data_IF_067855752631
#
_entry.id   IF_067855752631
#
_cell.length_a   1.000
_cell.length_b   1.000
_cell.length_c   1.000
_cell.angle_alpha   90.00
_cell.angle_beta   90.00
_cell.angle_gamma   90.00
#
_symmetry.space_group_name_H-M   'P 1'
#
loop_
_entity.id
_entity.type
_entity.pdbx_description
1 polymer ?
#
# COMPACT_ATOMS: atom_id res chain seq x y z
N UNK A 1 -11.09 19.29 -4.04
CA UNK A 1 -10.02 19.02 -3.93
C UNK A 1 -10.26 17.48 -4.00
N UNK A 2 -9.30 16.31 -4.06
CA UNK A 2 -9.57 14.83 -4.72
C UNK A 2 -9.80 13.91 -3.76
N UNK A 3 -11.08 13.54 -4.31
CA UNK A 3 -11.78 12.77 -3.80
C UNK A 3 -10.68 11.19 -3.57
N UNK A 4 -11.36 10.22 -2.80
CA UNK A 4 -11.10 8.84 -2.71
C UNK A 4 -11.41 8.06 -4.07
N UNK A 5 -12.55 8.34 -4.67
CA UNK A 5 -13.22 7.44 -5.82
C UNK A 5 -12.12 8.26 -7.27
N UNK A 6 -11.71 9.41 -7.29
CA UNK A 6 -10.98 10.15 -8.24
C UNK A 6 -9.44 9.78 -8.50
N UNK A 7 -8.97 9.39 -6.96
CA UNK A 7 -7.75 8.30 -6.70
C UNK A 7 -7.12 7.21 -6.90
N UNK A 8 -8.81 6.47 -6.58
CA UNK A 8 -9.00 5.02 -7.21
C UNK A 8 -8.87 4.41 -8.63
N UNK A 9 -8.86 5.99 -9.39
CA UNK A 9 -8.47 5.72 -10.72
C UNK A 9 -7.17 6.09 -11.27
N UNK A 10 -6.23 6.42 -10.44
CA UNK A 10 -4.85 6.49 -10.67
C UNK A 10 -4.02 5.70 -11.18
N UNK A 11 -3.32 5.51 -12.00
CA UNK A 11 -2.36 4.44 -13.16
C UNK A 11 -3.37 3.37 -13.31
N UNK A 12 -3.51 2.09 -13.52
CA UNK A 12 -4.40 0.95 -14.16
C UNK A 12 -5.57 0.59 -12.96
N UNK A 13 -6.03 1.59 -11.67
CA UNK A 13 -7.07 1.28 -10.86
C UNK A 13 -6.51 0.24 -10.44
N UNK A 14 -4.89 -0.46 -10.14
CA UNK A 14 -4.73 -1.51 -9.13
C UNK A 14 -4.46 -1.55 -7.49
N UNK A 15 -4.82 0.11 -7.42
CA UNK A 15 -4.47 -0.32 -5.78
C UNK A 15 -5.84 -0.76 -5.58
N UNK A 16 -5.70 -1.23 -4.30
CA UNK A 16 -6.95 -2.16 -3.50
C UNK A 16 -7.60 -0.81 -2.62
N UNK A 17 -8.50 -1.20 -2.49
CA UNK A 17 -9.65 0.03 -2.00
C UNK A 17 -9.14 0.07 -0.04
N UNK A 18 -8.85 -1.29 0.28
CA UNK A 18 -7.40 -1.13 1.55
C UNK A 18 -6.67 -0.41 1.78
N UNK A 19 -5.49 -0.45 0.36
CA UNK A 19 -5.01 0.86 0.45
C UNK A 19 -5.10 2.06 0.31
N UNK A 20 -6.00 2.28 -0.42
CA UNK A 20 -6.81 3.78 -0.72
C UNK A 20 -6.94 4.56 0.60
N UNK A 21 -8.14 3.80 1.82
CA UNK A 21 -8.35 3.77 3.01
C UNK A 21 -7.11 4.65 3.80
N UNK A 22 -6.31 3.68 3.55
CA UNK A 22 -4.90 3.71 4.64
C UNK A 22 -4.01 5.16 3.97
N UNK A 23 -4.10 5.58 2.90
CA UNK A 23 -3.65 6.42 2.20
C UNK A 23 -4.56 7.91 2.38
N UNK A 24 -6.28 7.64 2.62
CA UNK A 24 -6.82 8.91 3.09
C UNK A 24 -7.30 8.85 4.53
N UNK A 25 -6.90 7.94 5.43
CA UNK A 25 -6.64 8.30 7.26
C UNK A 25 -5.29 8.55 7.35
N UNK A 26 -3.82 8.67 7.09
CA UNK A 26 -2.68 8.66 7.36
C UNK A 26 -2.19 9.92 6.65
N UNK A 27 -2.90 10.81 5.27
CA UNK A 27 -2.45 11.64 4.72
C UNK A 27 -3.74 12.62 5.16
N UNK A 28 -3.36 14.66 5.09
CA UNK A 28 -4.18 15.18 5.41
C UNK A 28 -5.55 15.38 4.73
N UNK A 29 -5.99 15.43 4.67
CA UNK A 29 -7.65 15.44 4.13
C UNK A 29 -8.34 16.56 4.83
N UNK A 30 -9.28 17.35 4.16
CA UNK A 30 -10.26 18.05 4.23
C UNK A 30 -11.57 17.58 3.79
N UNK A 31 -12.38 17.72 4.92
CA UNK A 31 -14.00 16.80 4.55
C UNK A 31 -14.21 15.37 3.82
N UNK A 32 -13.15 15.12 3.74
CA UNK A 32 -12.56 13.81 2.80
C UNK A 32 -11.78 13.65 1.92
N UNK A 33 -11.56 15.05 1.36
CA UNK A 33 -10.73 15.47 0.16
C UNK A 33 -9.35 15.31 0.44
N UNK A 34 -8.35 15.02 -0.61
CA UNK A 34 -7.28 14.91 -0.39
C UNK A 34 -6.72 16.91 -1.16
N UNK A 35 -5.82 17.37 -0.69
CA UNK A 35 -5.30 18.86 -1.22
C UNK A 35 -4.38 18.55 -2.17
N UNK A 36 -3.99 19.16 -3.05
CA UNK A 36 -3.22 19.40 -4.65
C UNK A 36 -1.86 18.13 -3.99
N UNK A 37 -1.13 19.69 -3.03
CA UNK A 37 -0.33 18.82 -2.11
C UNK A 37 0.09 17.60 -1.54
N UNK A 38 -0.66 17.10 -0.75
CA UNK A 38 -1.00 15.60 -0.56
C UNK A 38 -0.69 15.01 -1.91
N UNK A 39 -1.51 14.82 -2.67
CA UNK A 39 -1.64 14.08 -4.16
C UNK A 39 -0.10 14.15 -4.54
N UNK A 40 0.41 15.77 -4.54
CA UNK A 40 1.70 15.76 -5.15
C UNK A 40 2.68 14.93 -4.87
N UNK A 41 2.72 14.64 -2.95
CA UNK A 41 3.76 13.74 -2.51
C UNK A 41 3.51 12.64 -2.28
N UNK A 42 1.84 12.20 -2.60
CA UNK A 42 1.68 10.71 -2.67
C UNK A 42 2.19 9.94 -4.24
N UNK A 43 2.36 11.09 -4.94
CA UNK A 43 2.60 10.04 -6.52
C UNK A 43 4.18 10.29 -6.23
N UNK A 44 5.13 11.54 -6.06
CA UNK A 44 6.15 11.67 -6.09
C UNK A 44 6.69 10.05 -5.04
N UNK A 45 6.31 9.83 -4.13
CA UNK A 45 6.52 8.40 -3.29
C UNK A 45 6.30 7.43 -4.23
N UNK A 46 5.44 7.94 -4.74
CA UNK A 46 5.05 6.34 -5.34
C UNK A 46 6.24 5.92 -6.71
N UNK A 47 6.41 7.07 -7.80
CA UNK A 47 7.34 7.18 -8.59
C UNK A 47 8.50 6.90 -8.23
N UNK A 48 8.88 7.47 -7.43
CA UNK A 48 10.55 7.70 -6.48
C UNK A 48 10.73 6.18 -5.32
N UNK A 49 10.06 5.27 -5.67
CA UNK A 49 10.09 3.87 -4.36
C UNK A 49 11.12 3.79 -3.90
N UNK A 50 12.50 3.94 -4.34
CA UNK A 50 14.03 3.63 -4.34
C UNK A 50 14.51 4.54 -3.01
N UNK A 51 13.52 6.07 -3.23
CA UNK A 51 14.22 7.04 -2.37
C UNK A 51 14.04 6.95 -1.02
N UNK A 52 14.67 7.26 0.16
CA UNK A 52 14.58 7.43 1.67
C UNK A 52 13.53 7.80 1.85
N UNK A 53 13.07 9.10 1.21
CA UNK A 53 11.77 9.86 1.97
C UNK A 53 10.46 8.81 1.23
N UNK A 54 10.72 8.41 -0.02
CA UNK A 54 9.52 7.71 -0.54
C UNK A 54 8.99 6.26 0.42
N UNK A 55 10.24 5.38 0.78
CA UNK A 55 10.43 4.36 1.47
C UNK A 55 9.56 4.62 2.91
N UNK A 56 10.12 5.99 3.32
CA UNK A 56 9.43 6.27 5.24
C UNK A 56 8.13 5.96 4.68
N UNK A 57 7.69 7.38 3.32
CA UNK A 57 6.23 7.54 3.16
C UNK A 57 5.48 6.47 3.38
N UNK A 58 5.61 5.52 2.35
CA UNK A 58 4.84 4.07 2.33
C UNK A 58 4.98 3.29 3.47
N UNK A 59 5.95 3.28 4.26
CA UNK A 59 6.29 2.82 5.33
C UNK A 59 5.23 2.71 6.14
N UNK A 60 4.85 4.49 6.28
CA UNK A 60 4.09 5.01 7.72
C UNK A 60 2.68 4.18 7.05
N UNK A 61 2.00 4.34 5.55
CA UNK A 61 1.25 3.97 5.05
C UNK A 61 0.99 2.04 5.42
N UNK A 62 1.69 1.66 5.61
CA UNK A 62 1.81 0.26 6.04
C UNK A 62 2.01 -0.10 7.35
N UNK A 63 1.93 0.74 7.72
CA UNK A 63 2.49 0.19 9.20
C UNK A 63 1.35 0.66 10.00
N UNK A 64 0.29 0.24 10.07
CA UNK A 64 -1.16 0.21 10.40
C UNK A 64 -1.38 0.52 11.48
N UNK A 65 -0.65 -0.41 12.80
CA UNK A 65 -0.35 -0.35 14.13
C UNK A 65 0.08 0.54 14.85
N UNK A 66 1.11 1.39 14.01
CA UNK A 66 2.43 2.78 14.07
C UNK A 66 3.47 1.84 15.43
N UNK A 67 3.71 0.87 15.13
CA UNK A 67 4.74 0.33 15.61
C UNK A 67 6.18 0.40 15.24
N UNK A 68 6.26 1.24 14.24
CA UNK A 68 7.61 1.50 13.33
C UNK A 68 8.32 0.04 12.81
N UNK A 69 7.93 -1.19 12.84
CA UNK A 69 7.83 -2.22 11.98
C UNK A 69 6.66 -2.94 11.50
N UNK A 70 6.61 -3.16 10.94
CA UNK A 70 5.60 -4.31 9.95
C UNK A 70 5.56 -5.77 10.20
N UNK A 71 4.46 -6.39 11.08
CA UNK A 71 4.68 -7.42 11.53
C UNK A 71 3.75 -8.12 10.15
N UNK A 72 2.91 -9.60 10.70
CA UNK A 72 2.59 -10.26 9.99
C UNK A 72 1.06 -9.94 9.87
N UNK A 73 0.58 -9.90 10.69
CA UNK A 73 -0.46 -9.16 10.51
C UNK A 73 -0.79 -7.67 10.07
N UNK A 74 -0.09 -6.88 9.76
CA UNK A 74 0.25 -5.66 9.02
C UNK A 74 0.16 -6.20 7.22
N UNK A 75 1.21 -6.95 7.24
CA UNK A 75 1.38 -7.63 5.85
C UNK A 75 -0.20 -8.30 5.54
N UNK A 76 -0.49 -9.53 5.96
CA UNK A 76 -1.66 -9.92 5.80
C UNK A 76 -2.74 -9.38 5.88
N UNK A 77 -3.19 -8.38 6.58
CA UNK A 77 -4.04 -7.18 5.87
C UNK A 77 -4.37 -6.68 4.77
N UNK A 78 -3.10 -5.92 3.93
CA UNK A 78 -3.04 -5.77 2.65
C UNK A 78 -3.08 -7.27 1.88
N UNK A 79 -2.42 -8.05 2.32
CA UNK A 79 -2.60 -9.32 0.90
C UNK A 79 -4.41 -9.68 1.17
N UNK A 80 -5.56 -9.94 2.39
CA UNK A 80 -5.81 -10.08 1.99
C UNK A 80 -6.89 -9.44 0.77
N UNK A 81 -6.79 -7.96 0.47
CA UNK A 81 -7.52 -6.84 -0.30
C UNK A 81 -7.04 -7.44 -1.93
N UNK A 82 -5.39 -7.88 -1.81
CA UNK A 82 -5.25 -8.53 -3.10
C UNK A 82 -5.43 -9.63 -3.81
N UNK A 83 -6.04 -10.94 -2.68
CA UNK A 83 -6.39 -11.55 -2.86
C UNK A 83 -7.67 -11.95 -3.59
N UNK A 84 -8.55 -11.10 -2.87
CA UNK A 84 -10.04 -10.67 -3.17
C UNK A 84 -9.73 -10.07 -4.43
N UNK A 85 -9.20 -8.97 -5.13
CA UNK A 85 -8.70 -8.53 -6.39
C UNK A 85 -8.33 -9.69 -7.14
N UNK A 86 -7.42 -10.83 -6.98
CA UNK A 86 -6.73 -12.04 -7.55
C UNK A 86 -8.11 -12.52 -8.04
N UNK A 87 -9.08 -13.12 -7.21
CA UNK A 87 -10.41 -13.44 -7.53
C UNK A 87 -11.19 -12.84 -8.30
N UNK A 88 -11.77 -12.00 -8.08
CA UNK A 88 -12.32 -11.01 -9.42
C UNK A 88 -11.98 -11.18 -10.86
N UNK A 89 -10.49 -11.07 -10.82
CA UNK A 89 -9.85 -11.34 -11.81
C UNK A 89 -9.42 -12.88 -13.01
N UNK A 90 -10.39 -13.09 -11.81
CA UNK A 90 -10.25 -15.15 -12.13
C UNK A 90 -8.72 -15.47 -11.81
N UNK A 91 -7.86 -15.38 -11.58
CA UNK A 91 -6.44 -15.65 -10.91
C UNK A 91 -6.48 -16.81 -10.21
N UNK A 92 -5.79 -17.49 -9.50
CA UNK A 92 -5.97 -18.51 -8.32
C UNK A 92 -4.80 -17.55 -7.36
N UNK A 93 -5.31 -17.60 -6.14
CA UNK A 93 -5.00 -16.69 -5.04
C UNK A 93 -3.81 -17.54 -4.30
N UNK A 94 -2.79 -16.68 -4.64
CA UNK A 94 -1.27 -17.27 -3.55
C UNK A 94 -1.65 -17.19 -2.07
N UNK A 95 -1.34 -18.31 -1.64
CA UNK A 95 -0.86 -18.12 -0.30
C UNK A 95 -0.38 -17.15 0.00
N UNK A 96 -0.43 -16.63 1.81
CA UNK A 96 0.50 -15.65 2.30
C UNK A 96 1.51 -16.57 3.03
N UNK A 97 1.65 -18.34 2.83
CA UNK A 97 2.98 -18.77 3.67
C UNK A 97 3.58 -18.84 2.39
N UNK A 98 3.34 -18.94 0.93
CA UNK A 98 4.46 -18.84 0.23
C UNK A 98 5.03 -17.56 -0.19
N UNK A 99 4.23 -16.08 -0.14
CA UNK A 99 4.65 -15.00 0.12
C UNK A 99 6.19 -14.69 1.37
N UNK A 100 5.44 -15.14 2.36
CA UNK A 100 5.97 -15.37 3.70
C UNK A 100 7.50 -15.98 3.24
N UNK A 101 8.05 -16.87 3.06
CA UNK A 101 8.89 -17.73 2.70
C UNK A 101 9.41 -17.14 1.97
N UNK A 102 9.10 -16.83 0.45
CA UNK A 102 10.23 -15.89 -0.42
C UNK A 102 10.74 -14.35 0.42
N UNK A 103 10.07 -13.29 1.07
CA UNK A 103 10.71 -12.36 1.65
C UNK A 103 11.58 -12.96 2.88
N UNK A 104 11.48 -14.32 3.76
CA UNK A 104 12.54 -14.83 4.13
C UNK A 104 13.64 -15.04 3.41
N UNK A 105 13.42 -16.12 2.59
CA UNK A 105 14.43 -16.52 1.38
C UNK A 105 15.51 -15.24 1.15
N UNK A 106 14.79 -14.13 0.54
CA UNK A 106 15.40 -13.46 -0.09
C UNK A 106 16.46 -11.97 1.06
N UNK A 107 15.69 -11.94 1.95
CA UNK A 107 16.54 -11.70 3.10
C UNK A 107 17.91 -12.93 3.63
N UNK A 108 18.17 -13.72 3.26
CA UNK A 108 18.96 -14.52 3.54
C UNK A 108 19.98 -15.08 2.31
N UNK A 109 19.22 -14.62 1.24
CA UNK A 109 20.47 -14.67 -0.02
C UNK A 109 20.97 -13.70 -0.45
N UNK A 110 20.78 -12.33 0.68
CA UNK A 110 21.57 -11.11 0.38
C UNK A 110 22.85 -11.11 1.36
N UNK A 111 23.76 -11.91 1.52
CA UNK A 111 24.63 -12.21 2.32
C UNK A 111 25.99 -12.65 1.97
#
# INVERSE_FOLDING_TARGET
>A
MLSKEELSRYGTATMTNVFLDRVFQECLTYDGEMDYKTYLDFVLALENRKEPAALQYIFKLLDIENKGYLNVFSLNYFFRAIQELMKIHGQDPVSFQDVKVTFSFNLHNTS
#
